data_IF_509323023414
#
_entry.id   IF_509323023414
#
_cell.length_a   1.000
_cell.length_b   1.000
_cell.length_c   1.000
_cell.angle_alpha   90.00
_cell.angle_beta   90.00
_cell.angle_gamma   90.00
#
_symmetry.space_group_name_H-M   'P 1'
#
loop_
_entity.id
_entity.type
_entity.pdbx_description
1 polymer ?
#
# COMPACT_ATOMS: atom_id res chain seq x y z
N UNK A 1 6.52 43.89 1.30
CA UNK A 1 6.28 42.79 0.17
C UNK A 1 7.39 42.01 0.08
N UNK A 2 6.99 40.49 0.13
CA UNK A 2 5.69 40.24 0.02
C UNK A 2 5.70 38.49 0.37
N UNK A 3 5.54 38.07 2.11
CA UNK A 3 5.59 36.75 2.46
C UNK A 3 4.00 36.47 2.28
N UNK A 4 3.30 36.96 2.35
CA UNK A 4 1.65 36.11 1.95
C UNK A 4 1.72 35.90 0.52
N UNK A 5 1.68 36.48 -0.73
CA UNK A 5 1.70 36.68 -2.36
C UNK A 5 2.31 36.00 -2.96
N UNK A 6 3.59 35.16 -2.08
CA UNK A 6 4.52 34.22 -2.49
C UNK A 6 3.84 32.77 -2.22
N UNK A 7 3.26 32.95 -0.67
CA UNK A 7 2.96 31.32 -0.21
C UNK A 7 1.91 31.02 -1.12
N UNK A 8 0.66 32.21 -1.32
CA UNK A 8 -0.51 32.24 -2.04
C UNK A 8 0.13 31.70 -3.56
N UNK A 9 0.77 32.03 -3.94
CA UNK A 9 1.11 31.75 -5.62
C UNK A 9 1.62 30.45 -5.58
N UNK A 10 2.29 29.45 -4.34
CA UNK A 10 2.82 28.49 -4.63
C UNK A 10 1.90 27.33 -4.44
N UNK A 11 1.18 27.69 -3.41
CA UNK A 11 -0.32 27.15 -3.41
C UNK A 11 -1.52 26.98 -4.18
N UNK A 12 -1.22 27.95 -5.28
CA UNK A 12 -2.45 27.75 -6.67
C UNK A 12 -1.89 26.89 -7.33
N UNK A 13 -0.20 26.88 -7.66
CA UNK A 13 0.04 26.11 -8.79
C UNK A 13 0.88 24.62 -8.37
N UNK A 14 0.68 24.49 -6.96
CA UNK A 14 0.59 23.17 -6.63
C UNK A 14 -0.96 22.51 -6.38
N UNK A 15 -1.82 23.31 -6.10
CA UNK A 15 -3.42 23.10 -6.82
C UNK A 15 -3.54 22.68 -7.89
N UNK A 16 -3.02 23.33 -9.07
CA UNK A 16 -2.89 22.91 -10.53
C UNK A 16 -2.25 21.88 -10.80
N UNK A 17 -1.34 21.82 -10.17
CA UNK A 17 0.00 20.08 -9.99
C UNK A 17 -1.07 19.04 -9.75
N UNK A 18 -1.81 18.97 -8.58
CA UNK A 18 -2.60 17.97 -8.33
C UNK A 18 -3.75 17.72 -8.97
N UNK A 19 -4.41 18.70 -9.53
CA UNK A 19 -5.42 18.46 -10.20
C UNK A 19 -5.17 18.07 -12.10
N UNK A 20 -3.76 18.42 -12.25
CA UNK A 20 -3.24 17.42 -13.48
C UNK A 20 -3.25 15.81 -12.98
N UNK A 21 -2.62 15.97 -11.86
CA UNK A 21 -2.62 14.48 -11.76
C UNK A 21 -3.60 13.68 -11.44
N UNK A 22 -4.68 14.16 -10.58
CA UNK A 22 -6.08 13.70 -10.48
C UNK A 22 -6.79 13.51 -11.97
N UNK A 23 -6.69 14.24 -13.29
CA UNK A 23 -7.02 14.61 -14.19
C UNK A 23 -6.45 13.72 -15.16
N UNK A 24 -5.09 13.37 -15.10
CA UNK A 24 -4.59 12.39 -15.53
C UNK A 24 -4.71 10.78 -15.18
N UNK A 25 -4.59 10.55 -13.81
CA UNK A 25 -4.89 8.87 -13.62
C UNK A 25 -6.32 8.87 -12.94
N UNK A 26 -7.49 9.51 -12.39
CA UNK A 26 -8.24 9.24 -12.15
C UNK A 26 -8.74 9.41 -10.27
N UNK A 27 -7.18 9.57 -9.76
CA UNK A 27 -6.90 9.25 -8.45
C UNK A 27 -7.16 10.32 -7.30
N UNK A 28 -8.06 10.65 -6.50
CA UNK A 28 -8.54 11.95 -5.84
C UNK A 28 -7.95 12.02 -4.31
N UNK A 29 -6.82 13.23 -4.55
CA UNK A 29 -5.84 13.96 -3.62
C UNK A 29 -7.06 14.17 -2.06
N UNK A 30 -8.06 14.52 -2.52
CA UNK A 30 -8.82 15.27 -1.28
C UNK A 30 -9.14 14.39 -0.30
N UNK A 31 -8.93 13.66 -0.09
CA UNK A 31 -8.51 12.71 1.41
C UNK A 31 -7.00 12.48 1.80
N UNK A 32 -6.18 12.81 1.33
CA UNK A 32 -4.68 12.91 1.71
C UNK A 32 -4.58 14.79 2.94
N UNK A 33 -3.93 15.05 3.77
CA UNK A 33 -3.59 16.27 4.25
C UNK A 33 -3.41 16.78 3.20
N UNK A 34 -3.28 18.06 2.79
CA UNK A 34 -1.90 18.80 2.12
C UNK A 34 -0.77 18.87 2.75
N UNK A 35 -0.49 19.52 3.76
CA UNK A 35 0.48 19.46 4.38
C UNK A 35 1.84 18.05 4.28
N UNK A 36 1.32 16.88 4.24
CA UNK A 36 1.87 15.72 3.83
C UNK A 36 2.40 15.61 2.37
N UNK A 37 0.93 15.91 1.31
CA UNK A 37 1.19 15.83 -0.30
C UNK A 37 2.51 16.64 -0.78
N UNK A 38 2.27 18.18 -0.14
CA UNK A 38 3.16 18.94 -1.05
C UNK A 38 4.73 18.89 -0.14
N UNK A 39 4.87 18.08 0.93
CA UNK A 39 6.03 17.72 1.76
C UNK A 39 6.59 16.06 0.62
N UNK A 40 6.06 15.46 0.52
CA UNK A 40 6.13 14.16 -0.74
C UNK A 40 6.37 14.96 -2.23
N UNK A 41 5.77 15.94 -2.77
CA UNK A 41 5.78 16.95 -3.97
C UNK A 41 6.79 17.26 -3.54
N UNK A 42 7.96 17.69 -3.06
CA UNK A 42 8.85 18.95 -2.80
C UNK A 42 9.85 17.56 -2.50
N UNK A 43 10.05 16.53 -2.27
CA UNK A 43 10.44 15.67 -1.56
C UNK A 43 11.07 14.96 -3.06
N UNK A 44 10.19 14.91 -4.05
CA UNK A 44 10.26 14.14 -5.18
C UNK A 44 11.32 15.16 -6.21
N UNK A 45 10.79 16.55 -6.14
CA UNK A 45 10.85 17.44 -6.85
C UNK A 45 12.70 17.83 -6.62
N UNK A 46 12.97 17.85 -5.53
CA UNK A 46 14.25 17.81 -4.84
C UNK A 46 15.21 16.67 -5.37
N UNK A 47 14.76 15.54 -5.45
CA UNK A 47 15.21 14.14 -5.71
C UNK A 47 15.50 14.52 -7.59
N UNK A 48 14.33 15.05 -8.28
CA UNK A 48 14.36 15.33 -10.09
C UNK A 48 15.03 16.38 -10.40
N UNK A 49 15.64 17.39 -9.46
CA UNK A 49 16.65 18.39 -9.31
C UNK A 49 15.29 19.70 -9.39
N UNK A 50 14.24 19.82 -9.46
CA UNK A 50 13.29 21.32 -9.75
C UNK A 50 13.17 21.88 -8.49
N UNK A 51 12.94 23.24 -8.77
CA UNK A 51 13.23 24.49 -7.63
C UNK A 51 11.58 24.88 -7.53
N UNK A 52 10.60 24.61 -8.66
CA UNK A 52 9.42 25.50 -8.60
C UNK A 52 8.20 24.08 -9.03
N UNK A 53 6.96 24.33 -8.49
CA UNK A 53 6.01 24.19 -8.90
C UNK A 53 5.33 23.47 -10.40
N UNK A 54 5.70 25.19 -10.79
CA UNK A 54 5.87 25.52 -12.48
C UNK A 54 6.45 25.14 -13.37
N UNK A 55 7.70 24.74 -13.09
CA UNK A 55 8.76 23.79 -13.37
C UNK A 55 7.99 22.43 -13.85
N UNK A 56 8.39 21.77 -12.75
CA UNK A 56 7.93 20.28 -12.49
C UNK A 56 6.52 20.26 -13.07
N UNK A 57 5.77 21.13 -12.86
CA UNK A 57 4.54 20.42 -13.73
C UNK A 57 4.67 20.77 -15.44
N UNK A 58 5.25 21.38 -15.97
CA UNK A 58 5.85 21.56 -17.16
C UNK A 58 6.57 20.24 -17.63
N UNK A 59 7.11 19.46 -16.71
CA UNK A 59 7.50 18.44 -16.46
C UNK A 59 6.88 17.30 -16.47
N UNK A 60 5.85 17.25 -15.79
CA UNK A 60 5.08 16.23 -15.54
C UNK A 60 3.73 16.01 -16.51
N UNK A 61 4.00 16.93 -17.40
CA UNK A 61 3.01 16.68 -18.88
C UNK A 61 4.07 16.50 -20.07
N UNK A 62 5.24 16.82 -19.93
CA UNK A 62 6.39 15.97 -21.17
C UNK A 62 6.61 14.61 -20.75
N UNK A 63 6.58 14.40 -19.33
CA UNK A 63 7.37 13.12 -18.90
C UNK A 63 6.41 11.78 -18.37
N UNK A 64 5.73 10.75 -19.04
CA UNK A 64 4.95 9.72 -18.21
C UNK A 64 5.92 9.18 -17.32
N UNK A 65 7.25 8.94 -17.06
CA UNK A 65 8.08 8.25 -16.25
C UNK A 65 8.15 9.51 -15.24
N UNK A 66 8.15 10.33 -15.24
CA UNK A 66 8.30 11.73 -14.10
C UNK A 66 6.95 11.19 -13.32
N UNK A 67 6.02 11.39 -13.89
CA UNK A 67 5.00 11.74 -13.89
C UNK A 67 4.15 10.39 -12.71
N UNK A 68 4.96 9.12 -13.40
CA UNK A 68 4.66 7.76 -12.84
C UNK A 68 5.43 8.10 -11.56
N UNK A 69 6.33 8.51 -11.14
CA UNK A 69 7.66 8.00 -10.18
C UNK A 69 6.79 9.11 -8.97
N UNK A 70 6.44 10.18 -9.68
CA UNK A 70 5.49 11.53 -8.62
C UNK A 70 4.51 10.83 -7.73
N UNK A 71 3.34 10.08 -8.90
CA UNK A 71 2.50 9.37 -8.15
C UNK A 71 2.81 8.35 -7.34
N UNK A 72 3.71 6.82 -7.81
CA UNK A 72 4.62 6.45 -6.63
C UNK A 72 4.74 7.11 -5.52
N UNK A 73 5.30 8.49 -5.22
CA UNK A 73 6.12 9.06 -3.93
C UNK A 73 4.90 9.47 -3.28
N UNK A 74 3.60 9.91 -3.47
CA UNK A 74 2.82 10.35 -3.35
C UNK A 74 1.72 8.80 -2.63
N UNK A 75 1.79 7.68 -3.47
CA UNK A 75 1.41 7.03 -2.80
C UNK A 75 2.43 6.04 -1.96
N UNK A 76 1.80 6.19 -0.90
CA UNK A 76 2.50 4.95 0.61
C UNK A 76 2.57 3.54 0.63
N UNK A 77 3.38 3.54 -0.59
CA UNK A 77 3.48 2.12 -0.63
C UNK A 77 4.58 0.71 0.39
N UNK A 78 4.77 1.79 1.41
CA UNK A 78 5.58 0.86 2.96
C UNK A 78 4.78 0.43 3.53
N UNK A 79 4.95 -0.91 3.01
CA UNK A 79 4.05 -2.24 4.14
C UNK A 79 5.24 -2.87 4.90
N UNK A 80 4.87 -3.92 6.00
CA UNK A 80 5.44 -4.86 6.06
C UNK A 80 4.56 -5.86 6.73
N UNK A 81 4.79 -7.09 6.72
CA UNK A 81 4.52 -8.38 6.96
C UNK A 81 4.01 -8.20 8.74
N UNK A 82 3.17 -8.63 8.90
CA UNK A 82 2.49 -8.43 10.64
C UNK A 82 2.63 -6.60 10.85
N UNK A 83 2.45 -5.45 10.29
CA UNK A 83 2.59 -4.31 10.71
C UNK A 83 1.59 -4.46 11.83
N UNK A 84 1.86 -3.85 12.70
CA UNK A 84 1.19 -3.22 13.76
C UNK A 84 0.75 -4.24 14.76
N UNK A 85 1.10 -5.09 15.24
CA UNK A 85 1.10 -6.17 15.55
C UNK A 85 -0.05 -6.64 16.33
N UNK A 86 -0.49 -5.27 17.32
CA UNK A 86 -1.31 -5.35 18.65
C UNK A 86 -2.71 -5.31 17.70
N UNK A 87 -3.26 -5.09 16.09
CA UNK A 87 -3.89 -5.07 15.77
C UNK A 87 -4.55 -6.76 15.30
N UNK A 88 -3.57 -7.33 14.95
CA UNK A 88 -3.10 -8.51 14.36
C UNK A 88 -3.34 -9.66 15.52
N UNK A 89 -3.09 -9.38 16.70
CA UNK A 89 -3.67 -10.37 17.79
C UNK A 89 -4.73 -10.08 18.11
N UNK A 90 -4.83 -8.90 17.98
CA UNK A 90 -6.45 -8.79 18.67
C UNK A 90 -7.32 -9.46 17.33
N UNK A 91 -7.19 -9.54 15.93
CA UNK A 91 -8.01 -10.12 15.27
C UNK A 91 -7.21 -11.48 15.01
N UNK A 92 -6.50 -12.38 15.56
CA UNK A 92 -6.44 -13.79 15.96
C UNK A 92 -7.21 -14.26 17.12
N UNK A 93 -7.25 -13.62 18.43
CA UNK A 93 -7.77 -14.22 19.62
C UNK A 93 -9.28 -13.87 19.37
N UNK A 94 -9.65 -12.65 19.06
CA UNK A 94 -10.71 -11.97 19.26
C UNK A 94 -12.10 -11.96 18.09
N UNK A 95 -11.44 -11.44 17.18
CA UNK A 95 -12.28 -11.54 15.64
C UNK A 95 -12.86 -12.92 14.60
N UNK A 96 -11.32 -13.58 14.96
CA UNK A 96 -10.97 -14.77 14.08
C UNK A 96 -12.13 -16.15 14.76
N UNK A 97 -12.33 -15.98 16.10
CA UNK A 97 -12.31 -17.22 16.02
C UNK A 97 -14.11 -16.71 16.38
N UNK A 98 -14.40 -15.33 17.15
CA UNK A 98 -16.13 -15.08 16.66
C UNK A 98 -16.62 -15.47 15.14
N UNK A 99 -15.68 -14.60 14.29
CA UNK A 99 -16.10 -14.83 12.68
C UNK A 99 -16.54 -16.70 12.87
N UNK A 100 -15.70 -17.57 13.62
CA UNK A 100 -15.72 -18.92 13.23
C UNK A 100 -16.93 -19.35 13.34
N UNK A 101 -17.09 -19.45 14.80
CA UNK A 101 -18.24 -19.81 15.99
C UNK A 101 -19.74 -19.36 14.99
N UNK A 102 -19.83 -18.35 14.51
CA UNK A 102 -20.75 -18.09 13.65
C UNK A 102 -21.28 -18.30 12.54
N UNK A 103 -20.97 -19.03 11.76
CA UNK A 103 -20.28 -20.04 10.24
C UNK A 103 -20.44 -21.56 10.64
N UNK A 104 -21.14 -22.00 9.59
CA UNK A 104 -21.31 -23.62 9.40
C UNK A 104 -20.07 -23.85 8.86
N UNK A 105 -19.54 -25.09 9.19
CA UNK A 105 -18.25 -26.08 8.96
C UNK A 105 -17.40 -26.02 7.57
N UNK A 106 -18.79 -25.33 6.52
CA UNK A 106 -18.66 -25.63 5.29
C UNK A 106 -18.88 -24.18 4.56
N UNK A 107 -19.13 -22.83 5.06
CA UNK A 107 -19.71 -21.73 4.71
C UNK A 107 -18.51 -20.87 4.39
N UNK A 108 -18.56 -20.62 3.37
CA UNK A 108 -17.81 -19.14 2.93
C UNK A 108 -17.08 -18.29 3.69
N UNK A 109 -15.95 -18.08 3.77
CA UNK A 109 -15.29 -16.71 4.43
C UNK A 109 -14.50 -15.74 3.19
N UNK A 110 -15.05 -14.19 3.07
CA UNK A 110 -14.74 -13.60 1.92
C UNK A 110 -13.93 -12.25 3.07
N UNK A 111 -12.73 -12.25 3.07
CA UNK A 111 -11.63 -10.96 3.29
C UNK A 111 -11.86 -9.90 2.45
N UNK A 112 -11.35 -8.63 2.79
CA UNK A 112 -11.11 -7.78 2.05
C UNK A 112 -9.86 -6.64 2.45
N UNK A 113 -8.48 -7.23 1.92
CA UNK A 113 -7.54 -5.77 2.10
C UNK A 113 -7.36 -5.02 1.25
N UNK A 114 -7.68 -3.57 1.51
CA UNK A 114 -8.27 -2.66 1.05
C UNK A 114 -6.73 -1.36 0.87
N UNK A 115 -5.93 -1.34 0.27
CA UNK A 115 -4.85 -0.50 0.04
C UNK A 115 -3.95 -1.90 0.39
N UNK A 116 -3.73 -2.97 -0.27
CA UNK A 116 -2.73 -4.00 0.10
C UNK A 116 -1.17 -3.83 -0.40
N UNK A 117 -1.09 -2.68 -1.31
CA UNK A 117 0.40 -2.22 -1.25
C UNK A 117 0.71 -4.08 -1.84
N UNK A 118 2.17 -4.13 -1.54
CA UNK A 118 2.71 -5.59 -2.20
C UNK A 118 2.32 -6.49 -1.62
N UNK A 119 1.34 -6.68 -0.97
CA UNK A 119 1.07 -8.12 -0.79
C UNK A 119 0.86 -8.34 0.48
N UNK A 120 1.88 -8.01 1.65
CA UNK A 120 2.18 -8.36 3.13
C UNK A 120 0.97 -8.40 3.77
N UNK A 121 0.00 -7.74 3.59
CA UNK A 121 -1.27 -7.34 4.73
C UNK A 121 -1.80 -8.69 4.44
N UNK A 122 -2.07 -8.78 3.17
CA UNK A 122 -2.90 -10.14 2.39
C UNK A 122 -2.61 -11.78 3.00
N UNK A 123 -1.05 -11.40 2.41
CA UNK A 123 -0.21 -12.90 2.92
C UNK A 123 -0.78 -12.90 4.76
N UNK A 124 -0.20 -11.98 5.36
CA UNK A 124 -0.28 -11.99 6.81
C UNK A 124 -1.76 -12.56 7.26
N UNK A 125 -2.90 -12.24 6.39
CA UNK A 125 -4.26 -12.39 6.56
C UNK A 125 -4.32 -13.99 6.45
N UNK A 126 -3.75 -14.40 5.29
CA UNK A 126 -3.76 -15.88 4.73
C UNK A 126 -3.15 -16.91 5.79
N UNK A 127 -1.98 -16.15 6.33
CA UNK A 127 -0.98 -17.24 7.21
C UNK A 127 -2.32 -17.21 8.61
N UNK A 128 -2.96 -16.19 9.22
CA UNK A 128 -3.87 -16.27 10.49
C UNK A 128 -4.91 -16.75 10.10
N UNK A 129 -5.55 -16.84 9.26
CA UNK A 129 -6.47 -17.65 8.52
C UNK A 129 -6.49 -18.99 8.38
N UNK A 130 -5.25 -19.36 8.14
CA UNK A 130 -4.52 -20.58 7.83
C UNK A 130 -4.24 -21.61 8.96
N UNK A 131 -4.04 -20.85 9.88
CA UNK A 131 -3.31 -21.00 11.34
C UNK A 131 -5.16 -21.50 12.02
N UNK A 132 -5.83 -20.47 12.30
CA UNK A 132 -6.99 -20.65 12.41
C UNK A 132 -8.04 -21.85 12.22
N UNK A 133 -7.75 -21.96 10.85
CA UNK A 133 -8.66 -22.95 10.51
C UNK A 133 -7.91 -24.20 9.77
N UNK A 134 -7.06 -24.63 9.67
CA UNK A 134 -6.04 -25.49 9.14
C UNK A 134 -5.96 -24.95 7.60
N UNK A 135 -4.59 -25.39 7.02
CA UNK A 135 -4.61 -25.61 5.78
C UNK A 135 -5.67 -26.21 4.60
N UNK A 136 -6.47 -27.13 5.26
CA UNK A 136 -7.53 -28.06 4.36
C UNK A 136 -8.81 -26.94 3.98
N UNK A 137 -9.28 -26.37 5.09
CA UNK A 137 -10.53 -25.67 5.42
C UNK A 137 -10.45 -24.33 4.94
N UNK A 138 -8.95 -23.53 4.90
CA UNK A 138 -8.84 -22.79 4.59
C UNK A 138 -8.97 -22.78 2.98
N UNK A 139 -8.35 -23.60 2.48
CA UNK A 139 -8.22 -23.81 1.20
C UNK A 139 -9.35 -24.02 0.06
N UNK A 140 -10.40 -24.11 1.17
CA UNK A 140 -12.01 -24.44 0.20
C UNK A 140 -12.93 -23.16 0.83
N UNK A 141 -12.58 -22.91 1.55
CA UNK A 141 -13.58 -22.04 2.51
C UNK A 141 -13.03 -20.43 2.37
N UNK A 142 -11.75 -19.88 2.03
CA UNK A 142 -11.51 -18.72 2.15
C UNK A 142 -11.36 -18.01 1.05
N UNK A 143 -11.67 -16.84 0.82
CA UNK A 143 -11.34 -16.06 -0.39
C UNK A 143 -10.93 -14.68 0.20
N UNK A 144 -9.91 -14.25 -0.02
CA UNK A 144 -9.08 -12.89 0.20
C UNK A 144 -8.99 -12.23 -0.91
N UNK A 145 -10.07 -10.97 -1.18
CA UNK A 145 -9.86 -9.95 -1.84
C UNK A 145 -8.52 -8.72 -1.51
N UNK A 146 -7.32 -8.69 -2.45
CA UNK A 146 -6.70 -7.72 -2.46
C UNK A 146 -6.60 -6.51 -2.86
N UNK A 147 -6.87 -5.05 -2.75
CA UNK A 147 -6.96 -4.53 -4.33
C UNK A 147 -6.13 -3.06 -3.47
N UNK A 148 -5.43 -2.31 -4.95
CA UNK A 148 -4.74 -1.46 -4.54
C UNK A 148 -5.34 -0.36 -5.64
N UNK A 149 -4.70 1.04 -5.38
CA UNK A 149 -4.69 2.00 -6.86
C UNK A 149 -3.26 1.56 -7.62
N UNK A 150 -2.22 0.82 -7.13
CA UNK A 150 -0.93 1.17 -7.63
C UNK A 150 -0.85 -0.17 -8.38
N UNK A 151 -0.40 -0.35 -9.66
CA UNK A 151 -0.51 -1.23 -10.38
C UNK A 151 1.00 -2.12 -10.01
N UNK A 152 1.81 -1.14 -9.85
CA UNK A 152 2.96 -1.82 -9.40
C UNK A 152 3.20 -2.41 -8.32
N UNK A 153 2.53 -2.10 -7.32
CA UNK A 153 2.39 -2.57 -6.19
C UNK A 153 1.52 -4.18 -6.46
N UNK A 154 0.78 -4.17 -6.91
CA UNK A 154 -0.29 -4.95 -7.33
C UNK A 154 0.60 -5.97 -8.09
N UNK A 155 1.36 -5.70 -8.98
CA UNK A 155 2.71 -6.67 -9.68
C UNK A 155 3.37 -7.45 -8.62
N UNK A 156 3.94 -7.14 -7.69
CA UNK A 156 4.89 -7.19 -6.56
C UNK A 156 4.35 -8.40 -5.97
N UNK A 157 3.16 -7.61 -5.27
CA UNK A 157 1.79 -8.58 -4.50
C UNK A 157 1.25 -9.86 -5.36
N UNK A 158 1.40 -10.06 -6.59
CA UNK A 158 1.15 -11.29 -7.54
C UNK A 158 2.10 -12.36 -7.55
N UNK A 159 3.58 -11.61 -7.55
CA UNK A 159 4.93 -12.03 -7.80
C UNK A 159 4.99 -12.48 -6.53
N UNK A 160 4.57 -12.60 -5.50
CA UNK A 160 5.05 -13.33 -4.09
C UNK A 160 6.25 -13.45 -3.96
N UNK A 161 6.92 -12.51 -3.85
CA UNK A 161 8.84 -12.91 -4.44
C UNK A 161 9.39 -11.62 -2.94
N UNK A 162 9.94 -12.13 -1.76
CA UNK A 162 10.33 -10.82 -0.63
C UNK A 162 11.51 -11.28 -0.54
N UNK A 163 12.41 -10.13 -0.35
CA UNK A 163 13.66 -10.28 -0.16
C UNK A 163 13.99 -10.78 1.46
N UNK A 164 15.04 -11.32 2.21
CA UNK A 164 15.09 -11.55 3.54
C UNK A 164 14.70 -10.49 4.50
N UNK A 165 15.05 -9.37 4.13
CA UNK A 165 14.69 -7.93 5.03
C UNK A 165 13.20 -7.62 5.46
N UNK A 166 12.62 -7.76 3.66
CA UNK A 166 11.18 -8.03 4.12
C UNK A 166 10.13 -8.78 5.09
N UNK A 167 10.78 -10.48 5.05
CA UNK A 167 10.05 -11.44 5.68
C UNK A 167 11.04 -11.09 7.42
N UNK A 168 11.79 -10.66 7.86
CA UNK A 168 12.38 -10.41 9.15
C UNK A 168 11.70 -10.14 10.31
N UNK A 169 9.79 -9.63 10.04
CA UNK A 169 9.53 -9.57 11.18
C UNK A 169 8.16 -10.36 11.10
N UNK A 170 8.30 -11.90 9.95
CA UNK A 170 7.28 -13.16 10.38
C UNK A 170 8.23 -13.66 10.94
N UNK A 171 7.21 -14.62 12.32
CA UNK A 171 7.72 -15.22 13.04
C UNK A 171 8.35 -16.46 12.59
N UNK A 172 9.27 -17.30 12.56
CA UNK A 172 10.50 -18.18 12.22
C UNK A 172 9.37 -19.77 11.64
N UNK A 173 8.75 -19.64 12.67
CA UNK A 173 7.31 -21.10 12.35
C UNK A 173 6.57 -20.58 11.16
N UNK A 174 6.46 -19.32 11.02
CA UNK A 174 4.89 -19.01 10.26
C UNK A 174 5.91 -18.98 8.74
N UNK A 175 6.90 -18.18 8.60
CA UNK A 175 8.36 -18.18 8.07
C UNK A 175 8.20 -19.84 7.21
N UNK A 176 8.99 -20.68 7.87
CA UNK A 176 9.27 -21.89 7.49
C UNK A 176 8.31 -22.95 6.76
N UNK A 177 7.03 -22.27 7.63
CA UNK A 177 5.61 -23.12 6.79
C UNK A 177 5.35 -22.31 5.70
N UNK A 178 5.19 -20.82 5.57
CA UNK A 178 4.12 -20.59 4.17
C UNK A 178 5.20 -19.73 3.18
N UNK A 179 6.65 -19.72 3.43
CA UNK A 179 7.66 -19.65 2.51
C UNK A 179 8.64 -20.76 2.00
N UNK A 180 8.85 -20.47 0.90
CA UNK A 180 10.04 -21.18 -0.09
C UNK A 180 10.98 -20.54 -0.07
N UNK A 181 12.50 -20.95 0.52
CA UNK A 181 13.92 -19.93 0.34
C UNK A 181 13.46 -20.41 -1.34
N UNK A 182 13.83 -19.29 -2.17
CA UNK A 182 14.40 -19.67 -4.22
C UNK A 182 15.79 -18.93 -4.39
N UNK A 183 16.95 -19.34 -4.96
CA UNK A 183 18.08 -18.69 -5.20
C UNK A 183 18.80 -17.47 -4.40
N UNK A 184 18.87 -18.56 -3.26
CA UNK A 184 18.99 -17.59 -2.34
C UNK A 184 18.36 -15.88 -1.32
N UNK A 185 16.97 -16.21 -1.67
CA UNK A 185 16.40 -14.88 -1.65
C UNK A 185 14.86 -15.93 -0.95
#
# INVERSE_FOLDING_TARGET
>A
MDGATVNDQSDEVFEALLRYMRDSRGFDFTGYKRASLMRRVRHRMDQAGYETFEEYLDVLQASSDEFAALFNTILINVTDFFRDAAAWDFLREEVVPSLLAERGPSDPIRVWSAGCASGREAYTLAMVMAEALGPEAFRQRVKIYATDVDEEALTEARAASYDAKSVESIPTELLRRYFEQVGGR
#
